data_IF_252440542618
#
_entry.id   IF_252440542618
#
_cell.length_a   1.000
_cell.length_b   1.000
_cell.length_c   1.000
_cell.angle_alpha   90.00
_cell.angle_beta   90.00
_cell.angle_gamma   90.00
#
_symmetry.space_group_name_H-M   'P 1'
#
loop_
_entity.id
_entity.type
_entity.pdbx_description
1 polymer ?
#
# COMPACT_ATOMS: atom_id res chain seq x y z
N UNK A 1 -15.95 -15.61 -16.56
CA UNK A 1 -15.88 -14.60 -15.92
C UNK A 1 -15.57 -13.46 -16.44
N UNK A 2 -15.62 -12.34 -15.75
CA UNK A 2 -14.70 -11.04 -16.53
C UNK A 2 -14.11 -10.70 -15.24
N UNK A 3 -12.90 -10.16 -14.95
CA UNK A 3 -11.67 -9.90 -14.33
C UNK A 3 -12.37 -8.62 -14.48
N UNK A 4 -11.82 -8.48 -12.70
CA UNK A 4 -12.26 -6.84 -12.33
C UNK A 4 -10.99 -6.43 -12.12
N UNK A 5 -10.28 -5.16 -12.41
CA UNK A 5 -9.71 -4.39 -12.01
C UNK A 5 -10.01 -3.19 -11.77
N UNK A 6 -9.13 -2.64 -10.38
CA UNK A 6 -9.05 -1.42 -9.66
C UNK A 6 -8.42 -0.28 -10.55
N UNK A 7 -8.51 0.86 -10.87
CA UNK A 7 -7.59 1.60 -11.52
C UNK A 7 -7.41 3.18 -10.41
N UNK A 8 -6.55 3.12 -10.35
CA UNK A 8 -5.75 4.28 -9.00
C UNK A 8 -5.65 5.44 -9.47
N UNK A 9 -6.00 6.61 -10.04
CA UNK A 9 -5.66 7.63 -10.93
C UNK A 9 -5.51 8.52 -10.86
N UNK A 10 -5.03 9.62 -11.39
CA UNK A 10 -5.30 11.47 -11.61
C UNK A 10 -4.59 12.05 -12.43
N UNK A 11 -6.06 13.00 -12.70
CA UNK A 11 -6.05 13.39 -14.14
C UNK A 11 -5.12 14.43 -14.44
N UNK A 12 -3.85 14.72 -13.20
CA UNK A 12 -2.06 15.58 -13.44
C UNK A 12 -1.53 14.08 -14.14
N UNK A 13 -2.20 13.16 -14.24
CA UNK A 13 -1.07 12.31 -14.85
C UNK A 13 -1.19 11.72 -16.13
N UNK A 14 -0.24 12.10 -16.96
CA UNK A 14 -0.18 11.95 -18.44
C UNK A 14 -0.18 10.42 -18.75
N UNK A 15 -0.10 9.69 -18.05
CA UNK A 15 0.26 8.04 -18.27
C UNK A 15 -1.15 7.58 -17.56
N UNK A 16 -1.83 8.07 -16.92
CA UNK A 16 -2.88 7.78 -16.34
C UNK A 16 -4.22 7.85 -17.18
N UNK A 17 -3.92 9.54 -18.56
CA UNK A 17 -4.99 9.31 -19.50
C UNK A 17 -4.40 8.31 -20.56
N UNK A 18 -3.07 7.48 -20.77
CA UNK A 18 -3.09 6.80 -21.83
C UNK A 18 -3.55 5.70 -21.12
N UNK A 19 -3.15 5.37 -20.10
CA UNK A 19 -3.64 3.71 -19.45
C UNK A 19 -5.12 3.76 -19.68
N UNK A 20 -6.08 4.57 -18.92
CA UNK A 20 -7.22 4.88 -19.23
C UNK A 20 -7.93 4.22 -21.03
N UNK A 21 -7.40 5.01 -21.58
CA UNK A 21 -8.30 4.93 -23.27
C UNK A 21 -7.60 3.80 -23.88
N UNK A 22 -6.56 2.61 -22.87
CA UNK A 22 -6.80 1.37 -23.56
C UNK A 22 -7.47 0.09 -22.18
N UNK A 23 -7.41 0.57 -21.15
CA UNK A 23 -8.47 -0.18 -20.43
C UNK A 23 -9.92 -0.27 -21.25
N UNK A 24 -10.42 1.22 -21.48
CA UNK A 24 -11.62 0.69 -22.09
C UNK A 24 -12.03 -0.12 -23.27
N UNK A 25 -10.66 -0.44 -23.83
CA UNK A 25 -11.01 -1.40 -24.37
C UNK A 25 -11.36 -3.03 -24.64
N UNK A 26 -10.63 -2.86 -23.20
CA UNK A 26 -10.82 -4.74 -22.57
C UNK A 26 -11.79 -5.07 -22.33
N UNK A 27 -12.31 -6.35 -22.45
CA UNK A 27 -12.87 -7.20 -21.96
C UNK A 27 -13.27 -7.62 -20.28
N UNK A 28 -13.08 -5.92 -19.42
CA UNK A 28 -12.82 -6.64 -18.16
C UNK A 28 -13.86 -5.62 -17.62
N UNK A 29 -14.32 -5.40 -15.95
CA UNK A 29 -14.55 -4.57 -15.08
C UNK A 29 -13.27 -3.50 -14.68
N UNK A 30 -13.78 -1.91 -14.52
CA UNK A 30 -13.19 -1.28 -14.28
C UNK A 30 -13.81 -1.04 -12.82
N UNK A 31 -13.19 -1.18 -11.87
CA UNK A 31 -13.64 -0.20 -10.73
C UNK A 31 -12.35 1.22 -10.86
N UNK A 32 -13.37 2.54 -10.62
CA UNK A 32 -12.57 3.38 -10.88
C UNK A 32 -12.24 3.83 -9.46
N UNK A 33 -11.04 4.42 -8.98
CA UNK A 33 -10.00 4.95 -7.79
C UNK A 33 -9.50 6.17 -7.89
N UNK A 34 -10.51 7.10 -8.39
CA UNK A 34 -10.18 8.46 -8.55
C UNK A 34 -8.96 9.02 -7.41
N UNK A 35 -7.62 9.39 -7.36
CA UNK A 35 -6.57 9.40 -6.30
C UNK A 35 -5.70 10.85 -6.30
N UNK A 36 -5.65 11.47 -5.09
CA UNK A 36 -4.27 12.78 -5.12
C UNK A 36 -2.98 12.26 -5.39
N UNK A 37 -2.26 11.96 -6.65
CA UNK A 37 -1.16 11.88 -6.52
C UNK A 37 -0.07 12.65 -6.46
N UNK A 38 0.00 13.55 -5.92
CA UNK A 38 0.85 14.44 -5.42
C UNK A 38 0.81 14.22 -3.69
N UNK A 39 -0.13 13.86 -3.03
CA UNK A 39 -0.45 13.56 -1.77
C UNK A 39 0.11 12.17 -1.36
N UNK A 40 -0.42 11.29 -2.59
CA UNK A 40 0.65 9.63 -2.30
C UNK A 40 2.27 9.84 -2.31
N UNK A 41 2.29 10.47 -3.52
CA UNK A 41 4.01 10.74 -3.79
C UNK A 41 4.56 11.70 -2.34
N UNK A 42 4.17 12.30 -1.70
CA UNK A 42 4.38 12.76 -0.14
C UNK A 42 4.46 11.69 1.09
N UNK A 43 3.13 11.06 0.71
CA UNK A 43 2.84 10.06 2.22
C UNK A 43 4.12 8.88 1.92
N UNK A 44 4.68 8.31 0.93
CA UNK A 44 5.27 7.78 0.25
C UNK A 44 6.80 8.06 0.38
N UNK A 45 7.48 9.50 0.52
CA UNK A 45 8.61 9.80 0.49
C UNK A 45 9.13 10.18 -1.02
N UNK A 46 8.27 10.44 -1.82
CA UNK A 46 8.42 10.49 -3.21
C UNK A 46 8.35 11.83 -3.65
N UNK A 47 8.79 12.19 -4.66
CA UNK A 47 8.97 13.69 -5.51
C UNK A 47 8.47 13.70 -7.42
N UNK A 48 7.95 14.72 -7.64
CA UNK A 48 7.84 14.58 -9.28
C UNK A 48 8.78 14.21 -9.97
N UNK A 49 9.54 13.41 -10.22
CA UNK A 49 10.70 13.54 -10.60
C UNK A 49 10.50 13.93 -12.53
N UNK A 50 9.55 13.73 -12.90
CA UNK A 50 9.68 14.33 -14.60
C UNK A 50 9.41 15.62 -14.51
N UNK A 51 9.08 16.16 -13.41
CA UNK A 51 9.53 17.48 -12.67
C UNK A 51 10.62 18.78 -12.43
N UNK A 52 11.00 17.81 -11.39
CA UNK A 52 12.24 18.10 -10.60
C UNK A 52 13.34 17.49 -11.63
N UNK A 53 13.51 17.08 -12.37
CA UNK A 53 14.58 16.20 -13.27
C UNK A 53 14.17 16.81 -14.34
N UNK A 54 15.38 17.68 -15.02
CA UNK A 54 15.04 18.24 -16.68
C UNK A 54 15.15 16.98 -17.73
N UNK A 55 16.57 16.16 -17.03
CA UNK A 55 16.39 14.83 -18.19
C UNK A 55 15.42 14.25 -18.43
N UNK A 56 14.67 13.97 -17.06
CA UNK A 56 13.36 12.94 -17.23
C UNK A 56 12.42 13.33 -17.62
N UNK A 57 12.14 15.00 -17.56
CA UNK A 57 10.88 15.43 -18.06
C UNK A 57 11.30 15.59 -19.75
N UNK A 58 12.52 16.20 -20.08
CA UNK A 58 12.90 15.62 -22.10
C UNK A 58 12.22 14.11 -22.32
N UNK A 59 12.62 13.67 -21.53
CA UNK A 59 11.86 12.03 -21.83
C UNK A 59 11.43 11.52 -22.10
N UNK A 60 10.47 12.35 -20.47
CA UNK A 60 9.07 11.64 -20.54
C UNK A 60 7.82 12.45 -21.78
N UNK A 61 8.21 13.72 -22.27
CA UNK A 61 7.44 13.64 -23.53
C UNK A 61 7.51 13.70 -24.80
N UNK A 62 8.79 12.86 -25.07
CA UNK A 62 9.35 12.16 -26.03
C UNK A 62 8.36 10.87 -25.95
N UNK A 63 8.53 9.96 -24.97
CA UNK A 63 7.77 8.97 -24.90
C UNK A 63 6.20 8.89 -24.36
N UNK A 64 5.68 9.89 -24.00
CA UNK A 64 4.12 10.20 -23.87
C UNK A 64 3.75 10.35 -25.60
N UNK A 65 4.24 11.12 -26.18
CA UNK A 65 4.31 10.90 -27.71
C UNK A 65 4.57 10.06 -28.26
N UNK A 66 5.21 9.28 -27.95
CA UNK A 66 5.60 7.95 -28.84
C UNK A 66 4.30 6.86 -28.44
N UNK A 67 3.84 6.79 -27.28
CA UNK A 67 2.59 6.09 -27.03
C UNK A 67 1.24 6.36 -27.44
N UNK A 68 1.21 8.11 -27.64
CA UNK A 68 -0.11 8.86 -27.96
C UNK A 68 -0.06 8.19 -29.70
N UNK A 69 1.21 8.08 -30.36
CA UNK A 69 0.75 8.01 -31.53
C UNK A 69 0.72 6.06 -31.68
N UNK A 70 1.40 5.53 -31.06
CA UNK A 70 1.10 3.64 -30.84
C UNK A 70 -0.59 3.29 -30.37
N UNK A 71 -1.22 4.48 -29.87
CA UNK A 71 -2.51 4.35 -29.24
C UNK A 71 -3.65 4.71 -29.98
N UNK A 72 -3.09 5.74 -31.38
CA UNK A 72 -4.26 6.63 -32.11
C UNK A 72 -4.66 7.51 -31.48
N UNK A 73 -4.09 8.19 -30.89
CA UNK A 73 -4.96 9.23 -29.42
C UNK A 73 -4.02 10.31 -29.90
N UNK A 74 -4.95 11.29 -29.83
CA UNK A 74 -4.34 13.03 -30.02
C UNK A 74 -3.75 13.08 -28.74
N UNK A 75 -2.89 14.01 -28.58
CA UNK A 75 -2.24 14.25 -27.41
C UNK A 75 -2.04 15.68 -27.43
N UNK A 76 -2.45 17.05 -27.10
CA UNK A 76 -2.57 18.09 -26.94
C UNK A 76 -2.73 18.69 -25.57
N UNK A 77 -1.80 18.93 -24.41
CA UNK A 77 -1.45 18.96 -23.01
C UNK A 77 -1.88 20.22 -22.92
N UNK A 78 -3.07 20.47 -21.93
CA UNK A 78 -2.94 21.60 -20.96
C UNK A 78 -2.34 21.79 -20.29
N UNK A 79 -1.39 23.29 -19.76
CA UNK A 79 -1.11 23.44 -18.27
C UNK A 79 -1.58 22.69 -16.98
N UNK A 80 -0.96 21.51 -17.40
CA UNK A 80 -1.17 20.42 -15.54
C UNK A 80 -1.63 21.28 -14.29
N UNK A 81 -0.15 21.96 -14.43
CA UNK A 81 -0.60 22.43 -13.26
C UNK A 81 -1.55 23.81 -12.62
N UNK A 82 -1.78 24.33 -13.64
CA UNK A 82 -3.78 25.11 -13.52
C UNK A 82 -4.95 24.41 -13.47
N UNK A 83 -5.20 23.12 -13.44
CA UNK A 83 -5.44 21.86 -13.73
C UNK A 83 -6.08 21.65 -12.16
N UNK A 84 -7.53 22.22 -11.74
CA UNK A 84 -7.89 21.09 -10.61
C UNK A 84 -8.08 19.54 -10.58
N UNK A 85 -6.90 19.02 -10.67
CA UNK A 85 -6.87 17.51 -10.70
C UNK A 85 -8.04 17.03 -9.11
N UNK A 86 -8.48 17.51 -8.42
CA UNK A 86 -8.75 17.23 -7.83
C UNK A 86 -10.42 17.34 -7.48
N UNK A 87 -10.89 18.54 -8.14
CA UNK A 87 -12.34 18.89 -8.82
C UNK A 87 -12.57 17.50 -9.47
N UNK A 88 -11.59 17.18 -10.63
CA UNK A 88 -12.13 16.53 -11.79
C UNK A 88 -12.07 15.26 -11.17
N UNK A 89 -11.76 14.86 -10.13
CA UNK A 89 -11.30 13.26 -9.28
C UNK A 89 -12.75 13.53 -8.50
N UNK A 90 -13.68 14.52 -8.11
CA UNK A 90 -14.44 14.57 -7.19
C UNK A 90 -15.74 14.31 -8.24
N UNK A 91 -15.46 14.44 -9.35
CA UNK A 91 -16.75 15.09 -10.47
C UNK A 91 -16.92 13.72 -10.79
N UNK A 92 -15.69 12.53 -10.85
CA UNK A 92 -16.09 11.09 -10.81
C UNK A 92 -16.67 10.71 -10.06
N UNK A 93 -16.17 10.55 -8.47
CA UNK A 93 -17.14 10.25 -7.12
C UNK A 93 -18.45 10.50 -6.66
N UNK A 94 -18.62 11.76 -7.91
CA UNK A 94 -19.77 11.93 -7.46
C UNK A 94 -21.22 11.41 -8.56
N UNK A 95 -20.72 10.65 -9.45
CA UNK A 95 -21.24 9.82 -10.55
C UNK A 95 -22.37 9.19 -10.01
N UNK A 96 -23.53 8.68 -10.39
CA UNK A 96 -24.55 8.03 -9.63
C UNK A 96 -24.22 6.37 -10.79
N UNK A 97 -23.20 6.39 -11.33
CA UNK A 97 -23.11 4.89 -11.76
C UNK A 97 -21.82 4.38 -11.68
N UNK A 98 -21.40 3.82 -11.90
CA UNK A 98 -19.60 2.92 -12.95
C UNK A 98 -19.89 3.60 -14.24
N UNK A 99 -21.11 3.61 -15.23
CA UNK A 99 -20.44 3.82 -16.48
C UNK A 99 -21.13 5.58 -16.49
N UNK A 100 -21.37 6.00 -15.80
CA UNK A 100 -22.10 7.58 -15.67
C UNK A 100 -19.82 7.87 -15.33
N UNK A 101 -19.21 7.75 -14.36
CA UNK A 101 -18.08 7.88 -13.94
C UNK A 101 -16.95 7.38 -15.03
N UNK A 102 -17.41 6.67 -15.88
CA UNK A 102 -16.30 6.47 -16.91
C UNK A 102 -16.61 7.39 -18.00
N UNK A 103 -17.63 7.81 -18.12
CA UNK A 103 -17.94 8.72 -19.09
C UNK A 103 -17.60 10.36 -19.04
N UNK A 104 -17.43 10.62 -17.69
CA UNK A 104 -16.67 11.56 -16.86
C UNK A 104 -15.18 11.63 -17.02
N UNK A 105 -14.91 10.46 -16.73
CA UNK A 105 -13.71 10.27 -16.34
C UNK A 105 -13.17 10.58 -17.99
N UNK A 106 -13.61 10.03 -19.39
CA UNK A 106 -12.89 10.18 -20.03
C UNK A 106 -13.55 11.58 -21.08
N UNK A 107 -14.20 12.63 -20.54
CA UNK A 107 -14.47 13.65 -21.31
C UNK A 107 -13.57 14.54 -20.36
N UNK A 108 -13.75 15.07 -18.98
CA UNK A 108 -12.15 15.20 -18.63
C UNK A 108 -10.43 14.93 -18.41
N UNK A 109 -10.73 14.02 -18.79
CA UNK A 109 -9.37 13.54 -19.67
C UNK A 109 -8.99 14.43 -20.78
N UNK A 110 -10.00 13.76 -21.72
CA UNK A 110 -10.04 14.44 -23.31
C UNK A 110 -10.07 16.06 -22.97
N UNK A 111 -10.63 16.68 -22.38
CA UNK A 111 -10.64 17.86 -22.11
C UNK A 111 -9.13 18.86 -21.98
N UNK A 112 -8.29 17.85 -20.81
CA UNK A 112 -6.73 18.33 -20.41
C UNK A 112 -6.38 17.88 -21.37
N UNK A 113 -6.22 16.36 -21.71
CA UNK A 113 -5.14 16.03 -22.92
C UNK A 113 -5.19 15.89 -24.31
N UNK A 114 -6.36 16.02 -24.66
CA UNK A 114 -6.68 16.11 -25.76
C UNK A 114 -6.84 17.63 -26.46
N UNK A 115 -7.62 18.21 -25.73
CA UNK A 115 -8.29 19.34 -26.43
C UNK A 115 -7.31 20.59 -25.90
N UNK A 116 -6.18 20.61 -25.27
CA UNK A 116 -6.21 21.75 -24.59
C UNK A 116 -6.89 22.63 -23.63
N UNK A 117 -7.68 22.11 -23.14
CA UNK A 117 -8.63 23.02 -22.02
C UNK A 117 -7.98 22.86 -20.55
N UNK A 118 -8.43 24.23 -19.97
CA UNK A 118 -8.13 23.71 -18.49
C UNK A 118 -9.19 23.87 -17.70
N UNK A 119 -8.93 23.00 -16.60
CA UNK A 119 -10.02 22.84 -15.87
C UNK A 119 -9.76 23.11 -14.57
N UNK A 120 -9.31 24.70 -14.29
CA UNK A 120 -9.53 25.25 -12.82
C UNK A 120 -10.41 25.23 -12.17
N UNK A 121 -11.94 25.21 -12.37
CA UNK A 121 -12.71 25.36 -11.49
C UNK A 121 -13.73 24.76 -11.95
N UNK A 122 -15.03 24.59 -11.26
CA UNK A 122 -16.08 23.75 -11.52
C UNK A 122 -16.91 24.49 -12.40
N UNK A 123 -16.66 25.72 -12.83
CA UNK A 123 -17.48 27.03 -14.53
C UNK A 123 -16.45 26.01 -15.39
N UNK A 124 -15.27 25.54 -15.34
CA UNK A 124 -14.74 24.65 -16.62
C UNK A 124 -15.07 23.30 -16.65
N UNK A 125 -15.15 22.59 -15.31
CA UNK A 125 -15.26 21.18 -15.37
C UNK A 125 -16.80 21.12 -15.84
N UNK A 126 -17.94 21.23 -15.49
CA UNK A 126 -19.19 20.86 -15.32
C UNK A 126 -19.63 21.34 -17.12
N UNK A 127 -18.98 22.12 -17.76
CA UNK A 127 -19.36 22.74 -19.17
C UNK A 127 -18.43 21.47 -20.11
N UNK A 128 -17.10 20.74 -19.69
CA UNK A 128 -16.73 20.14 -20.09
C UNK A 128 -17.21 18.41 -19.99
N UNK A 129 -17.98 18.05 -18.57
CA UNK A 129 -19.11 17.17 -18.93
C UNK A 129 -20.59 17.19 -19.54
N UNK A 130 -21.00 18.09 -19.51
CA UNK A 130 -22.00 18.49 -20.44
C UNK A 130 -21.57 18.30 -22.02
N UNK A 131 -20.96 19.18 -22.61
CA UNK A 131 -20.72 18.86 -24.10
C UNK A 131 -19.98 16.81 -24.18
N UNK A 132 -19.84 16.44 -23.35
CA UNK A 132 -20.13 14.64 -23.54
C UNK A 132 -21.51 14.36 -22.82
N UNK A 133 -22.37 14.90 -23.17
CA UNK A 133 -23.70 14.49 -23.03
C UNK A 133 -24.32 14.20 -22.15
N UNK A 134 -23.39 14.38 -20.85
CA UNK A 134 -23.94 13.81 -18.82
C UNK A 134 -24.61 15.58 -18.28
N UNK A 135 -25.44 15.17 -17.61
CA UNK A 135 -26.22 16.21 -17.16
C UNK A 135 -25.13 16.80 -15.77
N UNK A 136 -24.85 18.09 -15.73
CA UNK A 136 -23.01 18.60 -14.54
C UNK A 136 -24.20 18.60 -13.77
N UNK A 137 -25.97 18.58 -13.62
CA UNK A 137 -26.50 19.50 -12.15
C UNK A 137 -26.67 18.12 -10.97
N UNK A 138 -26.41 16.86 -11.23
CA UNK A 138 -26.55 16.21 -10.33
C UNK A 138 -24.86 16.21 -9.67
N UNK A 139 -23.77 16.36 -10.69
CA UNK A 139 -22.38 16.08 -9.98
C UNK A 139 -22.17 17.55 -9.80
N UNK A 140 -22.56 18.61 -10.01
CA UNK A 140 -22.24 20.02 -9.32
C UNK A 140 -23.03 19.92 -8.17
N UNK A 141 -23.88 19.35 -7.77
CA UNK A 141 -24.74 19.18 -5.99
C UNK A 141 -23.60 18.91 -5.37
N UNK A 142 -23.23 17.31 -5.97
CA UNK A 142 -22.44 16.42 -4.99
C UNK A 142 -20.21 16.66 -4.68
N UNK A 143 -20.53 17.91 -6.02
CA UNK A 143 -18.81 17.88 -6.11
C UNK A 143 -18.21 18.45 -4.78
N UNK A 144 -19.11 19.29 -4.09
CA UNK A 144 -18.40 19.60 -2.57
C UNK A 144 -18.69 19.31 -1.30
N UNK A 145 -19.72 17.35 -1.79
CA UNK A 145 -19.86 17.03 -0.58
C UNK A 145 -18.85 16.30 0.39
N UNK A 146 -19.09 16.64 1.44
CA UNK A 146 -18.10 16.06 2.39
C UNK A 146 -17.69 14.75 2.19
N UNK A 147 -18.77 13.76 1.82
CA UNK A 147 -18.72 12.36 2.26
C UNK A 147 -18.16 11.84 0.58
N UNK A 148 -17.98 12.73 -0.50
CA UNK A 148 -17.23 13.30 -1.69
C UNK A 148 -15.81 13.56 -1.65
N UNK A 149 -15.58 13.94 -0.76
CA UNK A 149 -14.20 14.49 -0.05
C UNK A 149 -13.14 13.27 0.47
N UNK A 150 -14.06 12.96 1.82
CA UNK A 150 -13.65 11.64 2.20
C UNK A 150 -13.30 10.76 1.40
N UNK A 151 -14.07 10.53 0.62
CA UNK A 151 -14.14 9.16 -0.33
C UNK A 151 -12.73 9.42 -1.20
N UNK A 152 -12.38 10.61 -2.00
CA UNK A 152 -11.37 11.04 -2.60
C UNK A 152 -9.71 10.61 -1.24
N UNK A 153 -10.29 11.11 -0.08
CA UNK A 153 -9.12 11.32 0.85
C UNK A 153 -8.67 9.81 0.89
N UNK A 154 -9.92 8.90 1.30
CA UNK A 154 -9.72 7.28 1.56
C UNK A 154 -8.92 6.29 0.21
N UNK A 155 -9.44 6.95 -0.60
CA UNK A 155 -8.73 6.15 -1.99
C UNK A 155 -7.20 7.16 -2.22
N UNK A 156 -7.04 7.88 -1.60
CA UNK A 156 -5.70 8.55 -1.48
C UNK A 156 -4.42 7.82 -0.61
N UNK A 157 -5.10 7.33 0.78
CA UNK A 157 -4.73 7.17 1.62
C UNK A 157 -4.76 5.18 1.21
N UNK A 158 -5.23 4.78 0.74
CA UNK A 158 -5.05 3.25 0.45
C UNK A 158 -4.17 3.08 -0.80
N UNK A 159 -4.06 4.24 -1.48
CA UNK A 159 -3.09 4.26 -2.65
C UNK A 159 -1.83 4.35 -1.80
N UNK A 160 -1.56 5.34 -1.24
CA UNK A 160 -0.35 5.42 -0.31
C UNK A 160 0.19 3.88 0.37
N UNK A 161 -0.61 3.34 1.01
CA UNK A 161 -0.50 1.94 1.75
C UNK A 161 -0.34 1.00 0.49
N UNK A 162 -0.51 0.88 -0.34
CA UNK A 162 -0.05 -0.13 -1.73
C UNK A 162 1.59 0.39 -1.76
N UNK A 163 2.23 -0.08 -1.38
CA UNK A 163 3.26 -0.20 -1.90
C UNK A 163 3.49 -1.20 -3.35
N UNK A 164 4.27 -0.31 -4.34
CA UNK A 164 3.64 -1.13 -5.39
C UNK A 164 4.84 -2.26 -5.57
N UNK A 165 4.16 -3.02 -6.06
CA UNK A 165 5.08 -5.05 -6.05
C UNK A 165 4.80 -5.32 -4.38
N UNK A 166 4.50 -5.05 -3.05
CA UNK A 166 3.58 -5.41 -1.66
C UNK A 166 2.43 -6.29 -2.12
N UNK A 167 1.88 -7.49 -1.78
CA UNK A 167 1.10 -8.38 -2.13
C UNK A 167 0.24 -8.20 -0.71
N UNK A 168 0.80 -8.53 0.21
CA UNK A 168 0.01 -8.72 1.55
C UNK A 168 0.96 -7.89 2.92
N UNK A 169 0.25 -7.71 3.78
CA UNK A 169 0.65 -7.21 4.90
C UNK A 169 -0.10 -7.32 5.84
N UNK A 170 0.52 -8.65 7.08
CA UNK A 170 -0.22 -9.05 7.86
C UNK A 170 0.18 -8.13 9.28
N UNK A 171 -0.70 -8.17 9.84
CA UNK A 171 -1.04 -7.59 11.25
C UNK A 171 -1.90 -8.26 12.43
N UNK A 172 -1.56 -7.92 13.74
CA UNK A 172 -2.76 -7.89 14.08
C UNK A 172 -4.31 -8.02 14.38
N UNK A 173 -4.30 -6.80 13.47
CA UNK A 173 -5.49 -6.66 12.43
C UNK A 173 -6.32 -7.38 11.30
N UNK A 174 -5.01 -8.13 10.33
CA UNK A 174 -6.19 -8.48 9.80
C UNK A 174 -4.88 -10.20 9.44
N UNK A 175 -4.55 -10.75 10.50
CA UNK A 175 -3.79 -11.71 9.90
C UNK A 175 -5.09 -12.78 10.29
N UNK A 176 -5.69 -13.84 9.31
CA UNK A 176 -6.29 -15.14 9.79
C UNK A 176 -6.35 -15.79 10.78
N UNK A 177 -7.38 -15.97 11.04
CA UNK A 177 -7.78 -17.38 12.52
C UNK A 177 -6.76 -18.34 12.27
N UNK A 178 -5.94 -18.29 13.02
CA UNK A 178 -5.13 -19.59 13.10
C UNK A 178 -5.29 -20.55 14.42
N UNK A 179 -4.68 -21.95 14.85
CA UNK A 179 -4.85 -22.64 15.07
C UNK A 179 -4.49 -21.77 16.83
N UNK A 180 -5.16 -22.98 18.04
CA UNK A 180 -4.25 -22.28 19.01
C UNK A 180 -2.93 -22.75 19.33
N UNK A 181 -2.58 -21.78 20.53
CA UNK A 181 -1.27 -22.33 20.78
C UNK A 181 -1.10 -24.07 21.64
N UNK A 182 -0.33 -24.33 21.11
CA UNK A 182 0.24 -25.32 21.64
C UNK A 182 0.92 -25.44 22.96
N UNK A 183 0.84 -26.54 24.03
CA UNK A 183 1.39 -26.61 25.32
C UNK A 183 2.67 -26.81 25.13
N UNK A 184 3.01 -27.38 26.12
CA UNK A 184 4.84 -27.19 26.85
C UNK A 184 5.30 -28.61 26.62
N UNK A 185 4.04 -29.41 26.10
CA UNK A 185 3.97 -30.75 25.82
C UNK A 185 4.65 -31.38 24.68
N UNK A 186 5.44 -32.43 23.82
CA UNK A 186 5.69 -32.69 22.82
C UNK A 186 7.00 -31.90 22.22
N UNK A 187 7.48 -32.23 21.25
CA UNK A 187 8.28 -31.71 20.39
C UNK A 187 8.58 -30.16 20.00
N UNK A 188 9.16 -28.90 20.57
CA UNK A 188 9.63 -27.77 20.39
C UNK A 188 9.24 -27.39 19.34
N UNK A 189 9.95 -27.83 17.89
CA UNK A 189 9.92 -27.78 16.42
C UNK A 189 8.22 -28.14 16.02
N UNK A 190 7.89 -28.89 16.39
CA UNK A 190 6.17 -29.34 15.83
C UNK A 190 5.43 -28.27 16.20
N UNK A 191 5.58 -27.61 17.73
CA UNK A 191 4.39 -26.60 17.95
C UNK A 191 4.11 -25.65 17.55
N UNK A 192 2.53 -25.34 16.87
CA UNK A 192 1.87 -24.28 16.54
C UNK A 192 2.20 -23.59 17.22
N UNK A 193 2.61 -21.93 16.29
CA UNK A 193 2.90 -20.77 17.30
C UNK A 193 2.02 -20.34 16.08
N UNK A 194 1.16 -19.52 17.06
CA UNK A 194 0.09 -18.47 16.18
C UNK A 194 0.65 -17.36 16.49
N UNK A 195 0.82 -16.61 15.31
CA UNK A 195 1.25 -15.25 15.68
C UNK A 195 0.51 -13.74 15.19
N UNK A 196 0.68 -12.52 15.28
CA UNK A 196 -0.63 -11.56 15.04
C UNK A 196 -1.65 -11.91 15.46
N UNK A 197 -1.85 -13.26 16.74
CA UNK A 197 -3.33 -13.06 17.18
C UNK A 197 -3.79 -12.05 17.99
N UNK A 198 -3.16 -11.70 18.64
CA UNK A 198 -3.11 -9.88 19.38
C UNK A 198 -2.39 -8.93 19.56
N UNK A 199 -2.78 -7.48 19.77
CA UNK A 199 -1.86 -6.17 20.22
C UNK A 199 -0.96 -6.20 21.19
N UNK A 200 -0.71 -7.62 21.71
CA UNK A 200 0.38 -7.62 23.10
C UNK A 200 1.44 -8.42 22.27
N UNK A 201 2.38 -7.74 22.97
CA UNK A 201 4.01 -8.56 23.17
C UNK A 201 4.52 -9.07 24.13
N UNK A 202 4.32 -10.27 23.99
CA UNK A 202 4.54 -10.81 24.93
C UNK A 202 6.17 -11.06 25.37
N UNK A 203 6.59 -11.38 24.29
CA UNK A 203 8.50 -11.10 24.18
C UNK A 203 9.44 -10.31 23.53
N UNK A 204 10.55 -10.27 23.72
CA UNK A 204 11.79 -9.99 22.95
C UNK A 204 11.87 -10.37 21.76
N UNK A 205 11.46 -9.78 20.57
CA UNK A 205 11.43 -10.28 18.85
C UNK A 205 10.22 -10.88 18.84
N UNK A 206 9.39 -10.70 19.35
CA UNK A 206 7.62 -11.16 18.78
C UNK A 206 7.83 -10.56 17.35
N UNK A 207 7.21 -11.13 16.52
CA UNK A 207 6.86 -10.33 15.15
C UNK A 207 5.77 -9.60 15.10
N UNK A 208 5.61 -8.33 14.81
CA UNK A 208 4.61 -7.06 14.72
C UNK A 208 3.41 -7.22 13.24
N UNK A 209 4.35 -7.06 12.71
CA UNK A 209 4.10 -6.92 10.89
C UNK A 209 4.97 -8.40 9.64
N UNK A 210 4.28 -8.92 9.25
CA UNK A 210 4.47 -9.76 7.91
C UNK A 210 4.87 -9.57 6.67
N UNK A 211 5.52 -9.25 5.60
CA UNK A 211 5.23 -8.03 4.11
C UNK A 211 5.67 -9.24 3.22
N UNK A 212 4.59 -9.80 2.34
CA UNK A 212 4.92 -10.22 0.86
C UNK A 212 4.74 -9.74 -0.25
N UNK A 213 5.83 -9.50 -0.99
CA UNK A 213 6.46 -8.78 -2.04
C UNK A 213 6.91 -9.67 -3.23
N UNK A 214 6.81 -8.88 -4.31
CA UNK A 214 6.99 -9.65 -5.76
C UNK A 214 8.69 -9.89 -5.82
N UNK A 215 9.50 -9.13 -4.92
CA UNK A 215 10.56 -9.24 -4.70
C UNK A 215 11.32 -9.05 -2.91
N UNK A 216 11.91 -9.77 -2.60
CA UNK A 216 12.83 -9.50 -0.98
C UNK A 216 13.04 -8.47 -1.01
N UNK A 217 13.67 -7.33 -1.93
CA UNK A 217 13.76 -5.92 -1.96
C UNK A 217 12.65 -4.93 -1.47
N UNK A 218 11.76 -5.30 -2.52
CA UNK A 218 10.25 -4.53 -2.08
C UNK A 218 10.08 -4.74 -0.85
N UNK A 219 10.22 -6.16 -0.13
CA UNK A 219 9.26 -6.36 0.93
C UNK A 219 10.23 -6.19 2.02
N UNK A 220 11.61 -5.87 2.13
CA UNK A 220 11.85 -4.93 3.05
C UNK A 220 11.86 -3.72 3.08
N UNK A 221 12.08 -2.81 1.50
CA UNK A 221 11.32 -1.59 1.88
C UNK A 221 9.96 -1.41 2.67
N UNK A 222 8.69 -2.19 1.99
CA UNK A 222 7.50 -1.76 3.10
C UNK A 222 7.78 -2.28 4.05
N UNK A 223 8.63 -3.21 4.47
CA UNK A 223 8.94 -3.50 5.99
C UNK A 223 9.30 -2.83 6.83
N UNK A 224 10.32 -1.49 6.43
CA UNK A 224 10.94 -0.56 6.86
C UNK A 224 9.73 1.17 6.62
N UNK A 225 8.88 1.03 6.00
CA UNK A 225 7.74 1.96 5.90
C UNK A 225 6.79 1.43 7.27
N UNK A 226 6.69 0.59 7.57
CA UNK A 226 5.68 0.33 8.82
C UNK A 226 5.85 1.08 10.49
N UNK A 227 5.16 1.89 10.73
CA UNK A 227 5.52 2.61 11.95
C UNK A 227 4.58 1.89 12.71
N UNK A 228 5.40 1.44 14.10
CA UNK A 228 5.11 0.97 15.21
C UNK A 228 4.55 1.50 16.62
N UNK A 229 3.53 1.91 16.93
CA UNK A 229 3.54 3.07 18.26
C UNK A 229 3.14 1.54 19.51
N UNK A 230 3.73 2.05 20.61
CA UNK A 230 3.16 0.77 21.54
C UNK A 230 2.93 1.20 22.64
N UNK A 231 1.78 0.98 23.07
CA UNK A 231 1.45 1.31 24.69
C UNK A 231 2.19 0.46 26.02
N UNK A 232 3.24 1.64 26.61
CA UNK A 232 4.35 0.92 27.71
C UNK A 232 3.02 0.33 28.78
N UNK A 233 3.02 -0.95 29.06
CA UNK A 233 3.01 -1.44 29.84
C UNK A 233 3.58 -1.90 31.16
N UNK A 234 3.88 -1.93 32.42
CA UNK A 234 4.28 -3.28 33.34
C UNK A 234 4.77 -4.62 33.21
N UNK A 235 5.83 -4.75 32.63
CA UNK A 235 5.93 -6.04 32.00
C UNK A 235 6.06 -7.04 33.01
N UNK A 236 5.45 -8.52 32.81
CA UNK A 236 5.63 -9.42 33.98
C UNK A 236 6.78 -10.31 33.46
N UNK A 237 8.20 -9.38 33.98
CA UNK A 237 9.53 -10.21 34.04
C UNK A 237 9.71 -9.49 35.50
N UNK A 238 10.87 -10.32 36.23
CA UNK A 238 11.59 -10.29 37.01
C UNK A 238 12.94 -10.13 36.87
N UNK A 239 13.74 -9.14 36.35
CA UNK A 239 15.11 -9.02 36.38
C UNK A 239 16.40 -8.95 37.99
N UNK A 240 17.39 -9.65 37.38
CA UNK A 240 17.49 -10.45 38.64
C UNK A 240 17.07 -10.94 39.94
N UNK A 241 16.00 -12.27 39.57
CA UNK A 241 15.35 -13.22 40.64
C UNK A 241 15.13 -14.03 39.06
N UNK A 242 15.54 -15.27 39.70
CA UNK A 242 14.97 -16.53 39.33
C UNK A 242 13.66 -16.31 39.22
N UNK A 243 12.52 -16.44 38.14
CA UNK A 243 11.27 -16.93 38.41
C UNK A 243 11.10 -17.98 38.91
N UNK A 244 9.47 -18.15 39.08
CA UNK A 244 9.46 -19.83 39.22
C UNK A 244 10.12 -20.42 38.02
N UNK A 245 10.21 -21.70 38.54
CA UNK A 245 11.40 -22.47 37.77
C UNK A 245 9.72 -23.53 37.01
N UNK A 246 9.26 -23.27 35.90
CA UNK A 246 8.72 -23.67 35.11
C UNK A 246 8.98 -25.08 35.09
N UNK A 247 7.80 -26.61 34.67
CA UNK A 247 8.14 -27.77 35.20
C UNK A 247 8.73 -27.99 33.80
N UNK A 248 10.35 -27.37 33.31
CA UNK A 248 10.80 -27.79 32.30
C UNK A 248 11.32 -29.09 32.33
N UNK A 249 11.68 -30.49 31.68
CA UNK A 249 12.18 -31.35 31.82
C UNK A 249 13.94 -30.51 32.25
N UNK A 250 14.37 -30.95 33.46
CA UNK A 250 15.61 -30.39 33.55
C UNK A 250 16.74 -31.07 33.61
N UNK A 251 16.77 -32.34 33.53
CA UNK A 251 18.12 -33.30 33.14
C UNK A 251 17.82 -33.87 32.02
N UNK A 252 18.52 -33.74 31.07
CA UNK A 252 18.91 -34.49 29.74
C UNK A 252 20.19 -34.67 30.02
N UNK A 253 20.37 -35.89 30.11
CA UNK A 253 21.74 -36.81 30.47
C UNK A 253 22.32 -37.71 28.74
N UNK A 254 23.03 -36.88 28.15
CA UNK A 254 23.81 -37.69 27.46
C UNK A 254 24.93 -37.90 26.87
N UNK A 255 25.34 -39.38 26.93
CA UNK A 255 26.79 -39.92 26.98
C UNK A 255 27.43 -39.60 28.39
N UNK A 256 28.57 -40.14 28.73
CA UNK A 256 29.35 -40.40 30.10
C UNK A 256 30.12 -39.12 29.95
N UNK A 257 29.72 -37.89 30.91
CA UNK A 257 30.40 -36.80 30.30
C UNK A 257 32.01 -36.91 31.08
N UNK A 258 31.96 -37.63 32.47
CA UNK A 258 32.95 -37.52 33.11
C UNK A 258 34.50 -37.85 32.48
N UNK A 259 34.29 -39.76 32.07
CA UNK A 259 35.44 -40.47 31.38
C UNK A 259 35.67 -39.38 30.20
N UNK A 260 34.83 -38.94 29.41
CA UNK A 260 34.90 -38.21 28.43
C UNK A 260 35.90 -36.64 28.38
N UNK A 261 35.89 -36.17 29.75
CA UNK A 261 36.67 -35.30 30.02
C UNK A 261 37.90 -35.49 30.62
N UNK A 262 37.92 -36.73 31.40
CA UNK A 262 39.05 -37.15 31.99
C UNK A 262 40.05 -38.09 30.87
N UNK A 263 39.58 -37.63 29.43
CA UNK A 263 40.75 -38.56 28.28
C UNK A 263 41.08 -36.91 27.33
N UNK A 264 40.25 -36.09 27.27
CA UNK A 264 40.32 -34.75 26.46
C UNK A 264 42.28 -34.61 27.10
N UNK A 265 42.89 -34.10 25.77
CA UNK A 265 44.06 -33.25 25.82
C UNK A 265 44.24 -32.01 26.49
N UNK A 266 42.89 -31.22 26.28
CA UNK A 266 42.52 -30.09 26.72
C UNK A 266 40.72 -30.21 27.25
N UNK A 267 40.30 -29.83 28.98
CA UNK A 267 39.42 -29.41 29.60
C UNK A 267 39.54 -27.66 29.29
N UNK A 268 38.13 -27.43 29.32
CA UNK A 268 37.60 -26.03 30.01
C UNK A 268 36.35 -25.63 30.62
N UNK A 269 36.40 -25.42 31.87
CA UNK A 269 35.45 -25.10 32.91
C UNK A 269 35.11 -23.48 32.97
N UNK A 270 33.91 -23.25 32.45
CA UNK A 270 33.32 -22.15 32.45
C UNK A 270 31.88 -21.75 32.75
N UNK A 271 31.89 -20.82 33.89
CA UNK A 271 30.23 -20.36 34.18
C UNK A 271 29.70 -19.67 33.20
N UNK A 272 28.36 -20.03 32.76
CA UNK A 272 27.78 -19.27 32.28
C UNK A 272 26.70 -18.58 32.58
N UNK A 273 26.64 -17.20 33.10
CA UNK A 273 25.40 -17.01 33.43
C UNK A 273 24.57 -16.09 32.08
N UNK A 274 23.37 -16.61 32.42
CA UNK A 274 22.27 -15.81 31.65
C UNK A 274 21.75 -14.54 32.20
N UNK A 275 21.86 -13.20 31.89
CA UNK A 275 21.30 -11.97 32.74
C UNK A 275 19.55 -12.65 33.14
N UNK A 276 19.27 -12.44 33.81
CA UNK A 276 17.59 -12.67 34.51
C UNK A 276 17.29 -10.92 34.36
#
# INVERSE_FOLDING_TARGET
MTQTIELFYDFRSPYSYLAFTQLRDLNVEIVLRPMQILKVMEKVGNVPTTITCAAKGRYARNDLARWAHRYGITLNPSNMRDNDGDACSRAVLAAASPAEAAAITLALYRACWSEGKTLATADDILPAIAAAGLDPAPISARLNDPAVIAQLEANTNEAAERVAGVRLVWTHHNAPEQGPPEGPEGDMMDRARPEFVSDRIDYYGMPVAFVVADSPEIARHAAGLIEVEYAVEPGRYALGSPGEAGEWKSETRIGEIEPALGAAAVTVDATYSTPY
#
